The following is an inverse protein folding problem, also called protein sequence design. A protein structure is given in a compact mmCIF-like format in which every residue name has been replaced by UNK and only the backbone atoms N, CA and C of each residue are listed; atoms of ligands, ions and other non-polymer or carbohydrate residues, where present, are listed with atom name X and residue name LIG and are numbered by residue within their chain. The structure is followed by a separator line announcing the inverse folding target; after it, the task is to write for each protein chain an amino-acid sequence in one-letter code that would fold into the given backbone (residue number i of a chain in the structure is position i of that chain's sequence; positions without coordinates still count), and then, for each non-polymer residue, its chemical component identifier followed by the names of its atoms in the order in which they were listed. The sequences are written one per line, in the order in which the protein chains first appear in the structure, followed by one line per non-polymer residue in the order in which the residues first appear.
data_IF_889438986627
#
_entry.id   IF_889438986627
#
_cell.length_a   1.000
_cell.length_b   1.000
_cell.length_c   1.000
_cell.angle_alpha   90.00
_cell.angle_beta   90.00
_cell.angle_gamma   90.00
#
_symmetry.space_group_name_H-M   'P 1'
#
loop_
_entity.id
_entity.type
_entity.pdbx_description
1 polymer ?
#
# COMPACT_ATOMS: atom_id res chain seq x y z
N UNK A 1 26.59 8.68 -29.04
CA UNK A 1 25.95 7.06 -28.69
C UNK A 1 24.86 7.07 -29.20
N UNK A 2 24.28 5.83 -29.61
CA UNK A 2 23.14 5.59 -30.72
C UNK A 2 22.09 6.36 -29.83
N UNK A 3 21.16 7.21 -30.71
CA UNK A 3 19.74 7.58 -30.73
C UNK A 3 19.18 6.13 -30.69
N UNK A 4 19.38 4.98 -30.21
CA UNK A 4 17.86 3.59 -30.01
C UNK A 4 16.77 4.17 -30.42
N UNK A 5 16.64 3.70 -31.45
CA UNK A 5 14.76 3.81 -32.02
C UNK A 5 13.89 3.39 -30.54
N UNK A 6 13.49 4.75 -30.31
CA UNK A 6 12.39 4.30 -29.28
C UNK A 6 11.17 3.41 -29.27
N UNK A 7 10.89 2.64 -28.36
CA UNK A 7 9.43 2.33 -28.00
C UNK A 7 8.05 2.90 -28.47
N UNK A 8 6.99 2.96 -29.22
CA UNK A 8 5.90 3.47 -28.81
C UNK A 8 5.50 3.31 -27.36
N UNK A 9 6.08 2.59 -26.58
CA UNK A 9 6.03 2.74 -25.21
C UNK A 9 6.38 3.83 -24.50
N UNK A 10 7.96 3.70 -25.33
CA UNK A 10 8.98 5.17 -24.69
C UNK A 10 7.95 6.38 -24.75
N UNK A 11 7.78 6.40 -26.10
CA UNK A 11 7.41 7.89 -26.10
C UNK A 11 6.04 7.95 -25.31
N UNK A 12 5.01 6.81 -25.22
CA UNK A 12 4.13 7.59 -24.61
C UNK A 12 3.80 7.64 -23.16
N UNK A 13 5.02 7.00 -22.69
CA UNK A 13 5.59 7.93 -21.17
C UNK A 13 6.47 9.09 -21.37
N UNK A 14 7.07 9.52 -21.80
CA UNK A 14 7.41 10.69 -22.08
C UNK A 14 6.44 11.92 -22.00
N UNK A 15 4.69 11.24 -22.59
CA UNK A 15 3.80 12.01 -23.00
C UNK A 15 3.23 11.89 -21.52
N UNK A 16 3.19 10.83 -20.57
CA UNK A 16 3.01 11.01 -18.95
C UNK A 16 3.98 11.68 -17.98
N UNK A 17 4.78 11.80 -18.52
CA UNK A 17 5.74 12.88 -17.78
C UNK A 17 5.29 14.21 -17.75
N UNK A 18 4.64 15.41 -19.32
CA UNK A 18 4.19 16.19 -19.55
C UNK A 18 2.74 16.22 -18.88
N UNK A 19 1.80 15.21 -18.61
CA UNK A 19 0.83 14.78 -17.40
C UNK A 19 0.97 14.90 -16.69
N UNK A 20 2.07 14.74 -15.65
CA UNK A 20 1.70 14.53 -14.27
C UNK A 20 2.75 16.09 -13.94
N UNK A 21 2.80 16.95 -14.62
CA UNK A 21 3.40 18.41 -14.79
C UNK A 21 2.25 19.52 -15.16
N UNK A 22 1.47 18.74 -15.66
CA UNK A 22 0.05 19.38 -16.36
C UNK A 22 -0.04 20.10 -15.32
N UNK A 23 -0.24 22.04 -15.48
CA UNK A 23 -1.17 22.87 -14.73
C UNK A 23 -2.77 22.49 -14.29
N UNK A 24 -3.45 21.68 -14.79
CA UNK A 24 -4.96 21.06 -14.67
C UNK A 24 -5.50 19.68 -14.80
N UNK A 25 -6.34 19.46 -14.04
CA UNK A 25 -6.62 18.23 -14.24
C UNK A 25 -7.23 17.64 -15.92
N UNK A 26 -7.85 18.52 -16.07
CA UNK A 26 -8.34 18.51 -17.73
C UNK A 26 -7.10 18.25 -18.76
N UNK A 27 -6.25 18.92 -18.60
CA UNK A 27 -4.80 18.88 -19.21
C UNK A 27 -4.09 17.34 -19.13
N UNK A 28 -3.93 17.30 -17.73
CA UNK A 28 -3.40 15.86 -17.31
C UNK A 28 -4.22 14.50 -18.30
N UNK A 29 -5.33 14.56 -17.90
CA UNK A 29 -6.01 13.28 -18.62
C UNK A 29 -6.16 13.46 -20.00
N UNK A 30 -5.85 14.51 -20.96
CA UNK A 30 -5.79 14.72 -22.22
C UNK A 30 -4.73 14.20 -22.53
N UNK A 31 -3.50 14.33 -22.21
CA UNK A 31 -2.46 14.13 -22.03
C UNK A 31 -2.09 12.59 -21.99
N UNK A 32 -2.54 11.76 -20.87
CA UNK A 32 -2.27 10.58 -20.34
C UNK A 32 -3.72 9.59 -21.60
N UNK A 33 -5.18 10.62 -22.23
CA UNK A 33 -5.17 9.48 -22.97
C UNK A 33 -4.94 9.61 -24.56
N UNK A 34 -3.95 11.06 -24.76
CA UNK A 34 -3.26 11.12 -25.81
C UNK A 34 -1.93 9.61 -26.08
N UNK A 35 -1.51 9.57 -24.66
CA UNK A 35 -0.28 8.36 -24.79
C UNK A 35 -0.91 7.46 -24.86
N UNK A 36 -2.71 6.69 -24.47
CA UNK A 36 -2.29 5.67 -25.02
C UNK A 36 -3.17 5.69 -26.46
N UNK A 37 -3.13 6.84 -27.44
CA UNK A 37 -3.26 6.64 -28.58
C UNK A 37 -1.81 6.37 -29.30
N UNK A 38 -1.11 6.84 -28.43
CA UNK A 38 0.20 6.29 -28.77
C UNK A 38 0.70 5.01 -28.38
N UNK A 39 0.49 4.81 -27.32
CA UNK A 39 0.66 3.05 -27.43
C UNK A 39 -0.40 2.76 -26.45
N UNK A 40 -1.07 1.87 -26.34
CA UNK A 40 -2.17 1.00 -25.59
C UNK A 40 -1.68 0.50 -24.62
N UNK A 41 0.03 0.02 -24.43
CA UNK A 41 0.74 -0.52 -23.41
C UNK A 41 1.37 0.58 -22.01
N UNK A 42 0.70 1.79 -22.86
CA UNK A 42 1.40 2.86 -21.44
C UNK A 42 0.52 2.84 -20.23
N UNK A 43 1.06 2.01 -19.13
CA UNK A 43 0.17 1.88 -17.77
C UNK A 43 0.24 3.13 -17.13
N UNK A 44 0.98 4.05 -16.78
CA UNK A 44 0.78 5.15 -16.13
C UNK A 44 -0.53 5.87 -16.78
N UNK A 45 -0.67 6.04 -17.75
CA UNK A 45 -1.98 6.56 -18.77
C UNK A 45 -2.99 6.11 -17.67
N UNK A 46 -3.17 4.35 -17.47
CA UNK A 46 -4.54 3.95 -16.90
C UNK A 46 -4.01 4.57 -15.30
N UNK A 47 -3.34 4.62 -14.67
CA UNK A 47 -3.17 4.91 -13.33
C UNK A 47 -3.75 6.38 -13.27
N UNK A 48 -3.34 7.06 -13.95
CA UNK A 48 -3.77 8.78 -14.29
C UNK A 48 -5.12 8.46 -14.22
N UNK A 49 -5.71 7.99 -15.21
CA UNK A 49 -7.08 8.05 -15.61
C UNK A 49 -7.63 7.31 -14.51
N UNK A 50 -7.54 6.05 -13.62
CA UNK A 50 -7.82 5.64 -12.40
C UNK A 50 -8.40 6.76 -11.34
N UNK A 51 -7.09 7.41 -11.21
CA UNK A 51 -7.36 8.64 -10.27
C UNK A 51 -7.95 9.45 -10.51
N UNK A 52 -7.92 10.07 -12.04
CA UNK A 52 -8.38 11.26 -11.98
C UNK A 52 -9.67 11.66 -12.88
N UNK A 53 -10.52 9.99 -13.33
CA UNK A 53 -11.70 10.42 -14.20
C UNK A 53 -12.72 9.23 -13.68
N UNK A 54 -12.07 8.42 -12.87
CA UNK A 54 -12.86 7.27 -12.34
C UNK A 54 -14.08 7.85 -11.44
N UNK A 55 -15.62 7.44 -11.29
CA UNK A 55 -16.53 8.00 -10.72
C UNK A 55 -17.40 6.63 -9.87
N UNK A 56 -16.51 5.53 -10.23
CA UNK A 56 -16.91 4.48 -9.27
C UNK A 56 -15.93 3.47 -9.46
N UNK A 57 -16.02 3.11 -7.84
CA UNK A 57 -14.66 1.66 -7.43
C UNK A 57 -14.95 0.69 -8.69
N UNK A 58 -15.95 0.44 -9.38
CA UNK A 58 -15.68 -0.55 -10.70
C UNK A 58 -14.83 0.26 -11.59
N UNK A 59 -15.21 1.39 -11.89
CA UNK A 59 -14.09 1.75 -12.84
C UNK A 59 -12.67 2.07 -12.53
N UNK A 60 -12.37 2.29 -11.52
CA UNK A 60 -10.78 2.57 -10.76
C UNK A 60 -10.33 0.59 -10.78
N UNK A 61 -11.51 -0.01 -10.61
CA UNK A 61 -10.81 -1.33 -10.74
C UNK A 61 -10.19 -1.96 -12.32
N UNK A 62 -11.27 -1.36 -13.15
CA UNK A 62 -10.67 -1.82 -14.78
C UNK A 62 -9.76 -0.94 -15.04
N UNK A 63 -9.50 0.00 -15.28
CA UNK A 63 -8.75 1.26 -15.25
C UNK A 63 -7.03 0.58 -15.03
N UNK A 64 -7.45 0.31 -13.61
CA UNK A 64 -6.06 -0.40 -12.64
C UNK A 64 -5.68 -1.65 -13.30
N UNK A 65 -6.69 -2.58 -13.80
CA UNK A 65 -6.48 -4.00 -14.01
C UNK A 65 -5.71 -3.65 -15.62
N UNK A 66 -6.61 -2.63 -16.28
CA UNK A 66 -5.82 -2.48 -17.57
C UNK A 66 -4.62 -1.65 -17.24
N UNK A 67 -3.74 -1.19 -16.45
CA UNK A 67 -3.03 -0.54 -16.27
C UNK A 67 -1.95 -1.58 -16.06
N UNK A 68 -2.55 -2.74 -15.11
CA UNK A 68 -1.37 -3.88 -14.66
C UNK A 68 -1.20 -4.53 -16.24
N UNK A 69 -2.46 -5.16 -17.29
CA UNK A 69 -2.59 -5.89 -18.14
C UNK A 69 -1.46 -5.44 -19.13
N UNK A 70 -1.23 -3.50 -19.47
CA UNK A 70 -0.76 -2.79 -19.83
C UNK A 70 0.39 -2.90 -20.11
N UNK A 71 1.23 -2.78 -18.62
CA UNK A 71 2.52 -3.02 -18.21
C UNK A 71 3.26 -4.65 -18.45
N UNK A 72 2.12 -5.98 -18.08
CA UNK A 72 2.68 -7.04 -18.47
C UNK A 72 3.13 -7.29 -19.42
N UNK A 73 1.92 -6.59 -20.92
CA UNK A 73 2.45 -6.56 -22.30
C UNK A 73 3.46 -6.06 -22.50
N UNK A 74 3.80 -4.68 -22.09
CA UNK A 74 5.19 -3.79 -22.48
C UNK A 74 6.31 -4.66 -21.93
N UNK A 75 6.44 -4.78 -20.70
CA UNK A 75 7.71 -5.89 -20.06
C UNK A 75 7.84 -7.13 -20.55
N UNK A 76 7.20 -7.88 -20.89
CA UNK A 76 7.48 -9.29 -21.17
C UNK A 76 7.36 -10.27 -20.24
N UNK A 77 7.03 -11.71 -20.51
CA UNK A 77 7.40 -12.42 -19.23
C UNK A 77 8.75 -12.88 -18.82
N UNK A 78 10.13 -12.04 -19.90
CA UNK A 78 11.43 -12.02 -19.38
C UNK A 78 11.59 -11.21 -18.52
N UNK A 79 10.98 -9.43 -18.51
CA UNK A 79 11.62 -9.32 -17.22
C UNK A 79 10.93 -9.63 -16.05
N UNK A 80 9.79 -10.34 -16.03
CA UNK A 80 9.33 -10.60 -14.39
C UNK A 80 9.94 -12.06 -13.80
N UNK A 81 10.85 -12.76 -14.69
CA UNK A 81 11.93 -13.97 -14.74
C UNK A 81 12.95 -13.15 -14.17
N UNK A 82 13.71 -12.65 -14.93
CA UNK A 82 14.94 -11.60 -14.79
C UNK A 82 15.72 -11.06 -13.36
N UNK A 83 14.33 -10.26 -13.85
CA UNK A 83 14.63 -8.64 -12.80
C UNK A 83 13.39 -8.44 -11.34
N UNK A 84 12.86 -9.74 -10.91
CA UNK A 84 11.96 -10.24 -9.91
C UNK A 84 12.94 -9.65 -8.75
N UNK A 85 12.76 -9.29 -7.74
CA UNK A 85 13.55 -8.48 -6.85
C UNK A 85 13.83 -7.12 -6.89
N UNK A 86 13.84 -6.81 -8.16
CA UNK A 86 15.17 -5.57 -8.49
C UNK A 86 13.71 -4.49 -9.60
N UNK A 87 12.56 -4.81 -9.73
CA UNK A 87 11.53 -4.05 -10.26
C UNK A 87 11.53 -2.78 -10.03
N UNK A 88 11.66 -2.04 -8.69
CA UNK A 88 11.84 -0.72 -8.68
C UNK A 88 13.32 0.03 -8.88
N UNK A 89 13.90 -0.78 -8.81
CA UNK A 89 15.50 -0.12 -9.67
C UNK A 89 15.43 0.22 -10.90
N UNK A 90 14.55 -0.46 -11.69
CA UNK A 90 14.25 -0.05 -13.36
C UNK A 90 12.88 0.56 -13.49
N UNK A 91 13.47 1.76 -14.38
CA UNK A 91 12.56 2.51 -14.64
C UNK A 91 11.00 2.17 -15.50
N UNK A 92 11.44 1.72 -16.45
CA UNK A 92 10.62 0.78 -17.11
C UNK A 92 9.82 0.20 -16.09
N UNK A 93 9.59 -0.66 -15.14
CA UNK A 93 8.61 -1.77 -14.38
C UNK A 93 7.58 -0.71 -13.69
N UNK A 94 8.56 0.60 -13.11
CA UNK A 94 7.38 1.48 -11.94
C UNK A 94 6.10 1.90 -12.97
N UNK A 95 5.87 1.98 -13.75
CA UNK A 95 4.49 1.67 -14.28
C UNK A 95 3.49 0.78 -13.90
N UNK A 96 4.08 -0.13 -14.19
CA UNK A 96 3.19 -1.18 -13.90
C UNK A 96 3.17 -1.65 -12.40
N UNK A 97 4.58 -1.59 -11.33
CA UNK A 97 4.13 -1.30 -9.90
C UNK A 97 3.48 -0.57 -9.35
N UNK A 98 3.36 1.05 -9.84
CA UNK A 98 2.11 1.84 -9.46
C UNK A 98 0.65 1.11 -9.63
N UNK A 99 0.47 0.75 -11.13
CA UNK A 99 -0.84 0.03 -11.74
C UNK A 99 -1.33 -0.98 -10.33
N UNK A 100 -0.57 -1.94 -9.89
CA UNK A 100 -0.75 -3.12 -9.24
C UNK A 100 -1.02 -2.58 -8.11
N UNK A 101 0.19 -1.61 -7.20
CA UNK A 101 -0.53 -1.44 -5.79
C UNK A 101 -1.86 -0.77 -6.11
N UNK A 102 -2.08 0.20 -7.31
CA UNK A 102 -3.64 0.78 -7.36
C UNK A 102 -4.74 -0.25 -7.23
N UNK A 103 -4.45 -0.98 -7.91
CA UNK A 103 -5.62 -2.62 -8.45
C UNK A 103 -5.58 -2.97 -6.57
N UNK A 104 -4.44 -3.36 -6.04
CA UNK A 104 -4.55 -4.00 -4.85
C UNK A 104 -5.23 -3.19 -3.44
N UNK A 105 -4.84 -1.62 -3.62
CA UNK A 105 -5.51 -0.63 -2.40
C UNK A 105 -7.05 -1.30 -3.24
N UNK A 106 -7.58 -1.01 -4.26
CA UNK A 106 -8.97 -0.70 -5.10
C UNK A 106 -9.60 -2.02 -4.56
N UNK A 107 -8.98 -3.09 -4.65
CA UNK A 107 -9.58 -4.47 -4.13
C UNK A 107 -9.97 -4.64 -2.93
N UNK A 108 -9.47 -4.34 -2.11
CA UNK A 108 -9.62 -4.12 -0.75
C UNK A 108 -10.62 -3.49 -0.71
N UNK A 109 -10.49 -2.48 -0.76
CA UNK A 109 -11.77 -1.37 -0.71
C UNK A 109 -13.09 -1.66 -1.05
N UNK A 110 -13.30 -2.83 -2.32
CA UNK A 110 -14.08 -3.43 -2.80
C UNK A 110 -14.72 -4.77 -2.37
N UNK A 111 -13.96 -4.72 -1.09
CA UNK A 111 -13.84 -6.40 -0.09
C UNK A 111 -13.71 -7.73 -0.88
N UNK A 112 -12.74 -7.45 -1.88
CA UNK A 112 -11.84 -8.83 -2.67
C UNK A 112 -10.65 -8.92 -2.11
N UNK A 113 -10.73 -9.28 -0.61
CA UNK A 113 -9.81 -9.41 0.56
C UNK A 113 -8.92 -10.40 -0.51
N UNK A 114 -9.21 -11.22 -0.04
CA UNK A 114 -7.82 -12.30 -1.09
C UNK A 114 -7.22 -11.86 -2.00
N UNK A 115 -7.86 -11.43 -3.16
CA UNK A 115 -7.06 -10.81 -4.59
C UNK A 115 -6.40 -9.92 -3.87
N UNK A 116 -6.60 -8.79 -3.12
CA UNK A 116 -5.78 -7.87 -2.77
C UNK A 116 -4.87 -7.89 -1.93
N UNK A 117 -4.37 -8.96 -1.30
CA UNK A 117 -3.71 -9.61 -0.38
C UNK A 117 -2.41 -10.15 -1.50
N UNK A 118 -2.92 -11.21 -2.26
CA UNK A 118 -2.13 -11.96 -3.40
C UNK A 118 -1.44 -10.57 -3.99
N UNK A 119 -1.85 -9.63 -4.30
CA UNK A 119 -1.18 -8.64 -5.02
C UNK A 119 -0.39 -7.63 -4.37
N UNK A 120 -0.77 -7.59 -2.99
CA UNK A 120 0.37 -6.99 -2.47
C UNK A 120 1.53 -7.89 -2.06
N UNK A 121 1.62 -9.02 -1.72
CA UNK A 121 2.84 -10.07 -1.44
C UNK A 121 3.26 -10.43 -2.91
N UNK A 122 3.00 -10.57 -4.34
CA UNK A 122 3.45 -10.21 -5.27
C UNK A 122 4.61 -8.84 -5.57
N UNK A 123 3.89 -7.72 -5.04
CA UNK A 123 4.51 -6.34 -5.15
C UNK A 123 5.75 -6.37 -3.93
N UNK A 124 5.74 -7.72 -2.98
CA UNK A 124 6.71 -7.67 -2.24
C UNK A 124 7.98 -8.78 -2.80
N UNK A 125 7.46 -9.50 -3.75
CA UNK A 125 8.52 -10.57 -4.29
C UNK A 125 9.18 -10.10 -5.71
N UNK A 126 8.26 -8.65 -6.26
CA UNK A 126 8.78 -8.39 -7.33
C UNK A 126 10.27 -6.85 -6.40
N UNK A 127 9.81 -6.10 -5.33
CA UNK A 127 10.32 -5.49 -4.42
C UNK A 127 11.03 -5.61 -3.25
N UNK A 128 11.48 -6.64 -2.71
CA UNK A 128 11.68 -7.14 -1.26
C UNK A 128 12.02 -6.14 -0.76
N UNK A 129 12.81 -4.59 -1.25
CA UNK A 129 13.18 -3.30 -0.77
C UNK A 129 11.72 -2.68 -0.13
N UNK A 130 10.97 -2.75 -0.27
CA UNK A 130 9.76 -2.11 -0.71
C UNK A 130 9.65 -0.52 -0.39
N UNK A 131 9.91 -0.55 -1.35
CA UNK A 131 10.25 0.91 -1.76
C UNK A 131 8.94 2.02 -2.04
N UNK A 132 7.30 1.35 -2.13
CA UNK A 132 6.43 1.24 -2.09
C UNK A 132 5.62 1.92 -1.03
N UNK A 133 5.86 1.13 0.21
CA UNK A 133 5.24 1.31 1.43
C UNK A 133 4.39 -0.10 1.17
N UNK A 134 4.20 -1.04 0.88
CA UNK A 134 3.36 -1.63 0.03
C UNK A 134 3.07 -2.89 1.81
N UNK A 135 4.47 -3.25 2.03
CA UNK A 135 4.23 -4.15 3.72
C UNK A 135 3.47 -3.13 4.72
N UNK A 136 3.37 -1.67 4.87
CA UNK A 136 2.67 -1.19 5.71
C UNK A 136 0.86 -1.50 5.32
N UNK A 137 0.84 -1.69 4.28
CA UNK A 137 -0.91 -1.79 3.61
C UNK A 137 -0.90 -3.48 4.35
N UNK A 138 -0.06 -4.28 3.65
CA UNK A 138 -0.46 -5.20 3.48
C UNK A 138 -0.58 -6.79 5.29
N UNK A 139 0.36 -6.13 6.39
CA UNK A 139 0.00 -6.20 7.69
C UNK A 139 -0.71 -6.18 8.47
N UNK A 140 -1.79 -4.63 8.44
CA UNK A 140 -3.44 -5.03 8.69
C UNK A 140 -4.27 -5.91 7.96
N UNK A 141 -4.01 -5.63 7.09
CA UNK A 141 -4.64 -7.28 5.85
C UNK A 141 -4.90 -8.44 6.37
N UNK A 142 -3.76 -8.66 6.98
CA UNK A 142 -3.16 -9.96 6.80
C UNK A 142 -4.19 -10.51 8.39
N UNK A 143 -3.77 -9.39 9.38
CA UNK A 143 -4.45 -9.29 10.73
C UNK A 143 -6.08 -9.81 10.70
N UNK A 144 -6.30 -8.33 9.96
CA UNK A 144 -7.72 -8.61 9.53
C UNK A 144 -8.60 -9.23 9.23
N UNK A 145 -7.79 -10.51 7.80
CA UNK A 145 -8.30 -12.30 7.79
C UNK A 145 -8.01 -12.79 8.71
N UNK A 146 -7.00 -12.65 9.77
CA UNK A 146 -6.87 -13.74 10.54
C UNK A 146 -5.27 -14.42 10.23
N UNK A 147 -4.75 -14.29 9.00
CA UNK A 147 -3.59 -14.95 8.29
C UNK A 147 -2.81 -14.54 8.75
N UNK A 148 -2.64 -14.83 10.62
CA UNK A 148 -1.69 -14.78 11.43
C UNK A 148 0.15 -15.45 11.10
N UNK A 149 0.20 -16.61 10.89
CA UNK A 149 1.12 -17.21 10.14
C UNK A 149 2.15 -16.88 8.72
N UNK A 150 1.36 -15.90 8.02
CA UNK A 150 1.71 -14.77 6.73
C UNK A 150 2.37 -13.28 7.41
N UNK A 151 1.16 -12.88 8.47
CA UNK A 151 1.71 -11.70 9.43
C UNK A 151 3.13 -11.84 10.09
N UNK A 152 3.03 -12.96 10.45
CA UNK A 152 4.58 -13.30 11.25
C UNK A 152 5.65 -13.66 10.32
N UNK A 153 5.47 -14.19 9.09
CA UNK A 153 6.28 -13.90 7.97
C UNK A 153 6.80 -12.87 7.60
N UNK A 154 5.55 -11.70 7.59
CA UNK A 154 6.12 -10.29 7.08
C UNK A 154 6.75 -9.69 7.95
N UNK A 155 6.93 -10.17 9.26
CA UNK A 155 7.31 -9.51 10.51
C UNK A 155 9.01 -9.60 10.01
N UNK A 156 9.27 -10.83 10.13
CA UNK A 156 10.84 -11.40 9.73
C UNK A 156 11.23 -11.05 8.67
N UNK A 157 10.59 -10.62 7.63
CA UNK A 157 11.24 -9.52 6.49
C UNK A 157 11.52 -8.39 6.54
N UNK A 158 10.50 -7.75 7.86
CA UNK A 158 11.38 -5.88 8.78
C UNK A 158 11.14 -6.34 9.63
N UNK A 159 11.87 -6.97 10.85
CA UNK A 159 11.78 -7.32 11.86
C UNK A 159 12.33 -5.85 12.57
N UNK A 160 13.05 -4.90 11.90
CA UNK A 160 14.17 -3.61 12.39
C UNK A 160 13.02 -2.44 12.19
N UNK A 161 11.64 -2.85 11.50
CA UNK A 161 11.02 -1.43 11.45
C UNK A 161 10.82 -1.11 12.70
N UNK A 162 10.61 0.28 13.16
CA UNK A 162 9.98 0.55 14.05
C UNK A 162 8.56 1.53 14.41
N UNK A 163 8.22 1.52 13.32
CA UNK A 163 7.06 2.77 12.99
C UNK A 163 6.34 1.85 13.52
N UNK A 164 4.95 3.12 13.55
CA UNK A 164 3.83 2.29 15.11
C UNK A 164 3.14 1.52 14.00
N UNK A 165 2.98 1.15 12.71
CA UNK A 165 2.20 0.04 11.98
C UNK A 165 2.94 -1.05 12.69
N UNK A 166 4.26 -1.42 12.52
CA UNK A 166 4.79 -2.14 13.39
C UNK A 166 5.12 -2.77 14.34
N UNK A 167 5.30 -1.99 15.19
CA UNK A 167 5.01 -2.24 16.84
C UNK A 167 3.63 -2.40 17.59
N UNK A 168 2.45 -1.67 17.01
CA UNK A 168 1.31 -2.03 17.58
C UNK A 168 0.82 -3.30 16.69
N UNK A 169 1.40 -3.89 15.53
CA UNK A 169 1.26 -5.04 14.92
C UNK A 169 1.44 -5.97 15.42
N UNK A 170 2.36 -6.42 16.37
CA UNK A 170 3.61 -6.90 17.20
C UNK A 170 2.57 -7.21 18.26
N UNK A 171 2.31 -6.05 18.91
CA UNK A 171 1.53 -6.49 20.36
C UNK A 171 0.25 -6.45 19.79
N UNK A 172 -0.43 -6.54 18.92
CA UNK A 172 -1.79 -7.31 18.62
C UNK A 172 -1.68 -8.69 18.10
N UNK A 173 -0.10 -9.02 17.16
CA UNK A 173 -0.42 -10.44 16.85
C UNK A 173 0.03 -11.30 18.27
N UNK A 174 0.84 -10.99 19.59
CA UNK A 174 0.73 -11.62 20.85
C UNK A 174 -0.09 -11.40 21.64
N UNK A 175 -1.10 -10.52 21.41
CA UNK A 175 -2.70 -10.96 22.06
C UNK A 175 -3.47 -11.94 21.53
N UNK A 176 -3.03 -11.55 19.86
CA UNK A 176 -3.97 -13.02 19.15
C UNK A 176 -3.01 -14.41 19.61
N UNK A 177 -1.94 -14.76 19.66
CA UNK A 177 -1.44 -15.47 19.71
C UNK A 177 -1.37 -16.25 21.67
N UNK A 178 -1.12 -15.78 22.40
CA UNK A 178 -1.30 -15.64 23.61
C UNK A 178 -2.16 -15.13 24.73
N UNK A 179 -3.31 -14.05 24.07
CA UNK A 179 -4.31 -13.44 25.13
C UNK A 179 -3.52 -12.21 25.89
N UNK A 180 -4.32 -12.17 26.88
CA UNK A 180 -4.14 -10.94 28.14
C UNK A 180 -2.66 -11.31 28.69
N UNK A 181 -1.15 -11.34 28.34
CA UNK A 181 -0.36 -11.85 29.15
C UNK A 181 1.20 -11.15 28.91
N UNK A 182 2.32 -11.48 29.75
CA UNK A 182 3.09 -11.33 29.61
C UNK A 182 3.77 -10.31 28.32
N UNK A 183 3.59 -11.91 27.86
CA UNK A 183 4.23 -11.50 26.16
C UNK A 183 3.60 -9.99 25.03
N UNK A 184 2.01 -10.36 25.47
CA UNK A 184 1.61 -8.92 24.93
C UNK A 184 1.67 -7.93 25.84
N UNK A 185 1.82 -7.82 26.79
CA UNK A 185 2.18 -6.65 27.55
C UNK A 185 3.36 -5.94 27.19
N UNK A 186 4.71 -6.94 26.92
CA UNK A 186 6.05 -6.54 26.82
C UNK A 186 5.91 -6.00 25.10
N UNK A 187 4.51 -6.39 24.10
CA UNK A 187 4.81 -5.69 23.24
C UNK A 187 4.24 -4.36 23.12
N UNK A 188 3.72 -4.54 23.42
CA UNK A 188 2.48 -3.03 23.93
C UNK A 188 3.52 -2.41 24.46
N UNK A 189 3.83 -2.65 25.80
CA UNK A 189 4.44 -1.52 26.14
C UNK A 189 5.49 -1.06 25.05
N UNK A 190 6.27 -1.89 24.05
CA UNK A 190 7.40 -1.16 23.49
C UNK A 190 6.75 -0.32 22.47
N UNK A 191 5.40 -0.35 21.76
CA UNK A 191 4.43 0.31 20.85
C UNK A 191 4.09 1.53 21.69
N UNK A 192 3.47 1.76 23.03
CA UNK A 192 3.28 2.59 23.70
C UNK A 192 4.91 3.47 23.73
N UNK A 193 5.69 2.90 24.48
CA UNK A 193 7.20 3.72 24.22
C UNK A 193 7.88 4.18 22.68
N UNK A 194 7.35 4.10 21.95
CA UNK A 194 7.22 4.09 20.50
C UNK A 194 6.52 5.50 19.91
N UNK A 195 5.30 5.01 20.14
CA UNK A 195 4.25 5.72 19.97
C UNK A 195 3.05 5.96 20.86
N UNK A 196 3.19 6.83 22.20
CA UNK A 196 1.79 6.79 22.83
C UNK A 196 0.52 7.65 22.26
N UNK A 197 0.60 8.15 21.41
CA UNK A 197 -0.62 8.45 20.88
C UNK A 197 -1.64 7.76 20.22
N UNK A 198 -1.59 6.58 20.12
CA UNK A 198 -1.97 5.21 18.71
C UNK A 198 -3.87 5.44 19.90
N UNK A 199 -3.52 4.54 21.09
CA UNK A 199 -4.15 3.86 21.95
C UNK A 199 -5.51 5.22 21.97
N UNK A 200 -5.36 6.55 22.46
CA UNK A 200 -6.77 7.52 22.03
C UNK A 200 -7.28 7.33 20.91
N UNK A 201 -6.70 6.95 19.46
CA UNK A 201 -7.48 7.16 18.47
C UNK A 201 -8.59 5.21 17.97
N UNK A 202 -7.54 4.82 18.66
CA UNK A 202 -8.34 3.30 18.51
C UNK A 202 -9.16 3.44 19.50
N UNK A 203 -9.21 3.70 20.55
CA UNK A 203 -10.14 3.37 21.59
C UNK A 203 -11.46 4.44 21.42
N UNK A 204 -11.11 5.52 20.72
CA UNK A 204 -12.46 6.57 20.30
C UNK A 204 -12.32 7.72 21.29
N UNK A 205 -11.35 7.72 22.12
CA UNK A 205 -11.22 8.99 23.00
C UNK A 205 -10.96 9.78 22.59
N UNK A 206 -10.18 9.94 21.50
CA UNK A 206 -9.89 11.14 20.53
C UNK A 206 -10.86 11.10 19.44
N UNK A 207 -11.03 12.13 18.81
CA UNK A 207 -11.29 12.28 17.29
C UNK A 207 -10.74 11.92 15.91
N UNK A 208 -10.69 11.48 15.27
CA UNK A 208 -9.88 11.53 13.28
C UNK A 208 -10.34 12.82 12.88
N UNK A 209 -9.26 12.99 12.43
CA UNK A 209 -9.55 14.73 11.69
C UNK A 209 -10.36 14.15 10.59
N UNK A 210 -10.45 15.50 9.87
CA UNK A 210 -11.23 14.81 9.02
C UNK A 210 -10.78 14.98 7.43
N UNK A 211 -9.47 15.15 7.55
CA UNK A 211 -8.44 15.20 6.04
C UNK A 211 -7.16 14.53 7.07
N UNK A 212 -6.56 13.18 6.46
CA UNK A 212 -5.89 12.04 6.80
C UNK A 212 -4.29 13.61 6.71
N UNK A 213 -2.81 13.53 7.57
CA UNK A 213 -1.92 14.04 7.11
C UNK A 213 -1.25 13.75 6.06
N UNK A 214 -0.51 14.48 5.50
CA UNK A 214 -0.01 14.33 4.40
C UNK A 214 1.29 14.67 4.85
N UNK A 215 1.75 14.16 5.89
CA UNK A 215 3.09 13.79 6.42
C UNK A 215 3.12 13.53 7.91
N UNK A 216 4.32 12.62 8.28
CA UNK A 216 4.22 12.20 9.85
C UNK A 216 5.32 11.96 10.33
N UNK A 217 5.98 12.19 11.54
CA UNK A 217 7.23 12.00 11.78
C UNK A 217 6.94 10.54 12.95
N UNK A 218 8.22 10.33 12.78
CA UNK A 218 8.28 8.93 13.74
C UNK A 218 7.95 9.33 14.98
N UNK A 219 7.17 8.24 16.09
CA UNK A 219 6.58 8.57 17.39
C UNK A 219 5.36 9.86 17.49
N UNK A 220 4.94 10.43 16.78
CA UNK A 220 4.32 11.90 16.76
C UNK A 220 2.97 11.19 16.49
N UNK A 221 2.05 12.60 16.74
CA UNK A 221 0.32 12.34 16.61
C UNK A 221 -0.47 12.40 15.21
N UNK A 222 0.60 12.73 13.60
CA UNK A 222 0.29 12.60 13.10
C UNK A 222 0.34 10.60 12.13
N UNK A 223 1.38 9.80 12.98
CA UNK A 223 1.70 8.82 12.59
C UNK A 223 0.70 7.41 13.33
N UNK A 224 0.31 8.62 14.43
CA UNK A 224 -0.50 7.79 15.35
C UNK A 224 -2.29 7.96 14.28
N UNK A 225 -2.65 9.18 13.90
CA UNK A 225 -3.45 8.90 12.81
C UNK A 225 -3.80 8.20 12.20
N UNK A 226 -2.45 8.21 11.12
CA UNK A 226 -2.37 7.05 10.17
C UNK A 226 -2.52 5.74 10.29
N UNK A 227 -1.66 5.70 11.48
CA UNK A 227 -1.73 3.85 11.97
C UNK A 227 -3.32 3.58 12.42
N UNK A 228 -4.57 4.51 13.17
CA UNK A 228 -5.11 4.34 13.55
C UNK A 228 -6.39 3.92 11.97
N UNK A 229 -6.25 5.00 11.35
CA UNK A 229 -6.87 5.15 9.78
C UNK A 229 -7.05 3.61 9.45
N UNK A 230 -5.32 3.16 8.91
CA UNK A 230 -5.09 1.97 8.41
C UNK A 230 -5.62 0.74 9.35
N UNK A 231 -5.33 0.92 10.63
CA UNK A 231 -5.16 -0.38 11.45
C UNK A 231 -6.31 -1.23 12.23
N UNK A 232 -7.04 0.24 12.34
CA UNK A 232 -8.51 -0.05 13.54
C UNK A 232 -9.56 -1.11 12.91
N UNK A 233 -9.76 -1.59 11.95
CA UNK A 233 -10.08 -2.56 11.04
C UNK A 233 -9.90 -4.18 11.88
N UNK A 234 -8.68 -4.03 12.04
CA UNK A 234 -7.46 -5.13 12.35
C UNK A 234 -7.76 -5.38 13.91
N UNK A 235 -7.80 -4.16 14.73
CA UNK A 235 -8.21 -4.35 15.80
C UNK A 235 -9.73 -4.39 16.73
N UNK A 236 -10.16 -4.49 15.31
CA UNK A 236 -11.92 -4.46 15.92
C UNK A 236 -12.14 -6.57 15.39
N UNK A 237 -11.53 -6.97 14.63
CA UNK A 237 -11.77 -7.84 13.99
C UNK A 237 -10.54 -9.20 14.99
N UNK A 238 -10.31 -8.40 16.18
CA UNK A 238 -9.65 -9.34 17.10
C UNK A 238 -10.55 -9.22 18.25
N UNK A 239 -11.28 -10.69 18.81
CA UNK A 239 -11.79 -10.52 19.97
C UNK A 239 -11.59 -9.93 21.18
N UNK A 240 -11.55 -9.15 21.97
CA UNK A 240 -11.12 -8.79 23.39
C UNK A 240 -9.97 -7.62 23.00
N UNK A 241 -9.74 -7.53 22.11
CA UNK A 241 -8.15 -6.45 22.19
C UNK A 241 -8.17 -4.85 22.03
N UNK A 242 -9.65 -4.47 21.73
CA UNK A 242 -9.79 -2.65 22.19
C UNK A 242 -9.98 -2.99 23.71
N UNK A 243 -10.65 -4.16 24.34
CA UNK A 243 -11.01 -4.30 26.08
C UNK A 243 -9.44 -4.12 26.12
N UNK A 244 -8.91 -4.91 26.69
CA UNK A 244 -6.80 -5.41 26.39
C UNK A 244 -6.15 -4.20 26.79
N UNK A 245 -6.58 -3.34 25.15
CA UNK A 245 -6.03 -2.11 25.27
C UNK A 245 -5.95 -0.65 26.05
N UNK A 246 -7.50 -0.74 26.23
CA UNK A 246 -8.19 -0.17 26.98
C UNK A 246 -7.53 -0.29 28.88
N UNK A 247 -7.66 -1.43 28.85
CA UNK A 247 -7.07 -1.90 30.32
C UNK A 247 -5.67 -1.42 30.62
N UNK A 248 -4.87 -1.68 29.60
CA UNK A 248 -3.14 -1.16 29.93
C UNK A 248 -3.28 0.18 29.78
N UNK A 249 -3.71 0.88 29.25
CA UNK A 249 -3.89 2.55 28.57
C UNK A 249 -4.76 3.12 29.86
N UNK A 250 -4.33 3.32 30.92
CA UNK A 250 -5.50 3.61 31.98
C UNK A 250 -4.22 4.63 32.67
#
# INVERSE_FOLDING_TARGET
MGRGNRSAVDEAQEIMYDAWEAPTRQRAVALAKKALEVSPDCADAYNLLAEETAQSLEEVLDLYRKGVEAGERALGKKAFKEDAGYFWGLLETRPYMRARAGLARSLWKAGRREEAVEHYWDLLRLNPNDNQGIRDLLMPCLIELGRDEEAEKLFKQFEEDGMAVWMYSRALLDFRKHGDSLAADKSLKAALDENKHVPPYLLGRKKMPRTLPGHYGFGDDNEAVLYAHGNKAAWKATPGALEWLAAKVK
#
